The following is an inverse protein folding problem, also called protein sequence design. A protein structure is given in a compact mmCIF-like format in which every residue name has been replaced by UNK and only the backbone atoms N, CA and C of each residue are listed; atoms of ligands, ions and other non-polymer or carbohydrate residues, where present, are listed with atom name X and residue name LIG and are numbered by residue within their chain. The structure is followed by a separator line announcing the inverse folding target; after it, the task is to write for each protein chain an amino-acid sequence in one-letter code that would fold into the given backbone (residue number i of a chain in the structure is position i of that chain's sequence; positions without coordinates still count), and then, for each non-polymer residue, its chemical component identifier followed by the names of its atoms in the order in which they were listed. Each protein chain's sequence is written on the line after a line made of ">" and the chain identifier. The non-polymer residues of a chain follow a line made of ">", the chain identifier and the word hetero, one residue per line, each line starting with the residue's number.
data_IF_073364646771
#
_entry.id   IF_073364646771
#
_cell.length_a   1.000
_cell.length_b   1.000
_cell.length_c   1.000
_cell.angle_alpha   90.00
_cell.angle_beta   90.00
_cell.angle_gamma   90.00
#
_symmetry.space_group_name_H-M   'P 1'
#
loop_
_entity.id
_entity.type
_entity.pdbx_description
1 polymer ?
#
# COMPACT_ATOMS: atom_id res chain seq x y z
N UNK A 1 9.64 -11.44 10.98
CA UNK A 1 10.33 -9.95 10.67
C UNK A 1 9.55 -8.96 10.92
N UNK A 2 8.77 -9.15 9.75
CA UNK A 2 7.16 -8.43 9.47
C UNK A 2 5.99 -9.09 8.89
N UNK A 3 5.06 -8.39 8.51
CA UNK A 3 3.79 -9.53 8.12
C UNK A 3 3.40 -8.35 7.16
N UNK A 4 2.92 -8.80 5.48
CA UNK A 4 2.53 -7.70 4.77
C UNK A 4 0.97 -7.32 5.20
N UNK A 5 0.57 -6.07 5.14
CA UNK A 5 -0.63 -5.46 5.34
C UNK A 5 -1.25 -5.20 3.92
N UNK A 6 -2.57 -5.74 3.41
CA UNK A 6 -3.62 -5.77 2.98
C UNK A 6 -4.44 -4.51 3.73
N UNK A 7 -4.49 -3.64 2.65
CA UNK A 7 -5.65 -2.50 3.47
C UNK A 7 -6.68 -2.40 2.52
N UNK A 8 -7.36 -3.49 2.54
CA UNK A 8 -9.03 -3.51 2.01
C UNK A 8 -9.75 -2.68 3.08
N UNK A 9 -9.63 -2.21 4.18
CA UNK A 9 -10.24 -1.07 4.84
C UNK A 9 -10.23 0.17 3.69
N UNK A 10 -9.05 0.53 3.46
CA UNK A 10 -8.76 1.61 2.50
C UNK A 10 -9.81 1.37 1.40
N UNK A 11 -9.62 0.45 0.76
CA UNK A 11 -10.18 -0.18 -0.79
C UNK A 11 -11.75 0.40 0.01
N UNK A 12 -12.46 -0.37 0.56
CA UNK A 12 -13.83 -0.35 0.67
C UNK A 12 -14.29 1.11 1.12
N UNK A 13 -13.00 1.37 2.13
CA UNK A 13 -13.53 3.09 2.12
C UNK A 13 -13.87 3.99 1.27
N UNK A 14 -12.91 3.54 0.22
CA UNK A 14 -12.60 4.50 -0.93
C UNK A 14 -13.80 4.50 -1.93
N UNK A 15 -14.38 2.86 -2.15
CA UNK A 15 -15.38 2.50 -3.02
C UNK A 15 -16.10 3.64 -2.69
N UNK A 16 -16.77 3.40 -1.09
CA UNK A 16 -17.67 3.75 -0.31
C UNK A 16 -18.03 5.52 -0.70
N UNK A 17 -16.98 6.24 -0.53
CA UNK A 17 -16.58 7.30 -0.92
C UNK A 17 -17.01 7.78 -2.57
N UNK A 18 -16.60 6.94 -3.52
CA UNK A 18 -16.29 7.32 -4.81
C UNK A 18 -18.27 7.53 -5.08
N UNK A 19 -18.73 6.29 -4.78
CA UNK A 19 -20.46 6.36 -5.55
C UNK A 19 -21.06 6.77 -4.78
N UNK A 20 -20.79 7.32 -2.86
CA UNK A 20 -21.29 8.61 -2.51
C UNK A 20 -21.13 9.74 -3.21
N UNK A 21 -19.72 10.23 -3.71
CA UNK A 21 -19.60 11.17 -4.77
C UNK A 21 -20.36 11.13 -5.99
N UNK A 22 -21.08 9.83 -6.49
CA UNK A 22 -21.52 9.55 -7.90
C UNK A 22 -20.71 9.00 -8.64
N UNK A 23 -19.57 8.76 -8.26
CA UNK A 23 -18.78 7.68 -9.29
C UNK A 23 -19.38 6.65 -9.51
N UNK A 24 -20.07 5.92 -10.07
CA UNK A 24 -20.09 4.22 -10.14
C UNK A 24 -19.78 3.54 -11.00
N UNK A 25 -18.10 4.42 -11.78
CA UNK A 25 -17.48 3.56 -12.98
C UNK A 25 -16.84 2.63 -12.72
N UNK A 26 -17.63 1.34 -12.93
CA UNK A 26 -16.42 -0.17 -12.84
C UNK A 26 -15.26 0.36 -13.52
N UNK A 27 -14.48 -0.56 -13.17
CA UNK A 27 -13.50 -0.83 -13.50
C UNK A 27 -12.03 -1.85 -12.52
N UNK A 28 -10.63 -1.82 -13.09
CA UNK A 28 -9.72 -2.18 -12.03
C UNK A 28 -8.98 -1.05 -11.20
N UNK A 29 -9.14 -1.18 -9.83
CA UNK A 29 -8.56 -0.57 -9.40
C UNK A 29 -7.15 -0.77 -8.52
N UNK A 30 -5.87 -0.12 -8.80
CA UNK A 30 -5.04 -0.49 -7.96
C UNK A 30 -4.45 -0.11 -6.49
N UNK A 31 -4.34 -0.95 -5.44
CA UNK A 31 -4.06 -0.39 -4.29
C UNK A 31 -2.57 -0.80 -4.23
N UNK A 32 -1.83 0.45 -4.00
CA UNK A 32 -0.48 0.06 -4.04
C UNK A 32 0.30 0.66 -2.59
N UNK A 33 1.68 1.01 -2.55
CA UNK A 33 2.62 1.62 -1.01
C UNK A 33 2.62 3.13 -2.13
N UNK A 34 1.76 3.67 -2.71
CA UNK A 34 1.43 5.48 -2.90
C UNK A 34 0.12 5.47 -2.50
N UNK A 35 -0.70 4.60 -2.37
CA UNK A 35 -2.14 4.56 -2.25
C UNK A 35 -2.11 4.34 -0.54
N UNK A 36 -1.87 4.01 0.17
CA UNK A 36 -1.10 2.91 1.33
C UNK A 36 -2.23 1.67 1.23
N UNK A 37 -2.67 0.96 -0.11
CA UNK A 37 -3.15 -0.04 -0.47
C UNK A 37 -2.43 -1.09 0.09
N UNK A 38 -1.24 -1.06 -0.04
CA UNK A 38 -0.30 -2.42 0.88
C UNK A 38 0.27 -1.61 2.25
N UNK A 39 0.96 -2.46 2.86
CA UNK A 39 2.25 -1.68 4.10
C UNK A 39 2.78 -2.84 4.59
N UNK A 40 3.84 -2.48 5.50
CA UNK A 40 4.28 -3.51 6.34
C UNK A 40 4.43 -3.66 7.48
N UNK A 41 3.55 -4.37 8.84
CA UNK A 41 3.47 -4.04 10.12
C UNK A 41 5.23 -4.05 10.78
N UNK A 42 4.78 -3.14 11.62
CA UNK A 42 6.07 -2.69 13.09
C UNK A 42 6.11 -3.56 14.06
N UNK A 43 4.60 -3.99 14.36
CA UNK A 43 4.40 -4.41 15.50
C UNK A 43 4.92 -5.48 15.72
N UNK A 44 5.87 -5.63 16.71
CA UNK A 44 6.46 -7.19 17.16
C UNK A 44 8.38 -6.43 17.55
N UNK A 45 8.31 -5.22 17.35
CA UNK A 45 9.83 -4.83 17.76
C UNK A 45 10.71 -5.70 17.16
N UNK A 46 10.75 -6.40 15.81
CA UNK A 46 11.18 -6.91 15.13
C UNK A 46 11.87 -6.41 13.68
N UNK A 47 11.64 -5.35 13.57
CA UNK A 47 11.89 -4.19 12.09
C UNK A 47 12.20 -3.11 12.55
N UNK A 48 12.14 -2.92 14.21
CA UNK A 48 12.71 -0.90 14.23
C UNK A 48 14.00 -0.85 14.18
N UNK A 49 15.02 -1.58 13.96
CA UNK A 49 16.48 -2.16 13.95
C UNK A 49 16.47 -1.40 12.16
N UNK A 50 15.48 -1.97 11.63
CA UNK A 50 15.55 -1.82 9.91
C UNK A 50 14.45 -0.72 9.60
N UNK A 51 13.50 -0.25 10.21
CA UNK A 51 12.72 0.94 9.88
C UNK A 51 12.85 1.71 8.60
N UNK A 52 14.01 2.87 9.34
CA UNK A 52 14.43 4.01 8.54
C UNK A 52 15.08 2.84 6.93
N UNK A 53 15.69 2.14 6.73
CA UNK A 53 16.24 1.50 5.86
C UNK A 53 14.32 1.10 5.02
N UNK A 54 13.60 0.23 5.42
CA UNK A 54 12.05 0.42 4.90
C UNK A 54 11.89 1.29 4.01
N UNK A 55 11.39 2.66 4.99
CA UNK A 55 10.66 3.45 4.74
C UNK A 55 11.47 4.29 3.82
N UNK A 56 12.81 4.30 3.82
CA UNK A 56 13.79 5.12 2.03
C UNK A 56 13.10 4.10 0.95
N UNK A 57 13.24 2.71 1.40
CA UNK A 57 12.83 1.44 0.28
C UNK A 57 11.38 1.60 -0.15
N UNK A 58 10.61 2.26 0.59
CA UNK A 58 9.36 2.45 0.52
C UNK A 58 9.01 3.61 -0.51
N UNK A 59 10.05 4.81 -0.25
CA UNK A 59 9.55 6.17 -0.97
C UNK A 59 10.41 5.93 -2.41
N UNK A 60 11.50 5.32 -2.06
CA UNK A 60 12.22 5.03 -3.52
C UNK A 60 11.05 4.17 -4.82
N UNK A 61 10.06 3.24 -4.25
CA UNK A 61 9.05 2.08 -4.77
C UNK A 61 7.86 3.40 -5.00
N UNK A 62 7.92 4.14 -4.22
CA UNK A 62 6.85 5.29 -4.50
C UNK A 62 6.85 6.12 -5.49
N UNK A 63 8.22 6.72 -5.58
CA UNK A 63 9.02 7.21 -6.47
C UNK A 63 9.33 6.76 -8.53
N UNK A 64 9.00 5.30 -8.05
CA UNK A 64 9.13 4.77 -9.11
C UNK A 64 10.52 4.14 -9.23
N UNK A 65 11.73 4.59 -8.61
CA UNK A 65 13.08 4.00 -8.72
C UNK A 65 13.17 2.81 -8.82
N UNK A 66 12.10 2.43 -7.78
CA UNK A 66 12.52 1.05 -7.97
C UNK A 66 11.56 -0.18 -8.34
N UNK A 67 11.31 -0.94 -9.38
CA UNK A 67 10.12 -1.30 -10.09
C UNK A 67 10.21 -2.62 -9.44
N UNK A 68 8.32 -3.01 -8.97
CA UNK A 68 8.59 -4.26 -7.74
C UNK A 68 7.94 -5.35 -9.17
N UNK A 69 8.63 -6.19 -9.09
CA UNK A 69 7.81 -7.34 -10.35
C UNK A 69 6.41 -7.59 -10.59
N UNK A 70 5.81 -7.54 -11.17
CA UNK A 70 4.38 -8.48 -11.19
C UNK A 70 3.92 -9.59 -11.57
N UNK A 71 5.17 -10.00 -12.14
CA UNK A 71 5.10 -11.65 -13.04
C UNK A 71 6.17 -12.69 -12.29
N UNK A 72 6.42 -13.72 -12.18
CA UNK A 72 6.80 -14.39 -11.51
C UNK A 72 8.15 -15.09 -12.47
#
# INVERSE_FOLDING_TARGET
>A
LTSMLKRVDVAVCETIKAVAGGDTSGGIKVFDLSNDGVGYATSGGYVDDIAAQLDEIKAAIIAGEIEVPTAP
#
